data_IF_838084091004
#
_entry.id   IF_838084091004
#
_cell.length_a   1.000
_cell.length_b   1.000
_cell.length_c   1.000
_cell.angle_alpha   90.00
_cell.angle_beta   90.00
_cell.angle_gamma   90.00
#
_symmetry.space_group_name_H-M   'P 1'
#
loop_
_entity.id
_entity.type
_entity.pdbx_description
1 polymer ?
#
# COMPACT_ATOMS: atom_id res chain seq x y z
N UNK A 1 -10.59 -41.52 -21.87
CA UNK A 1 -11.11 -40.62 -20.88
C UNK A 1 -9.62 -39.59 -20.57
N UNK A 2 -10.10 -38.28 -21.46
CA UNK A 2 -8.88 -37.21 -21.66
C UNK A 2 -8.94 -36.32 -20.83
N UNK A 3 -8.26 -36.00 -19.47
CA UNK A 3 -8.06 -35.48 -18.42
C UNK A 3 -7.52 -33.54 -18.84
N UNK A 4 -8.37 -32.55 -19.54
CA UNK A 4 -8.12 -31.62 -19.22
C UNK A 4 -7.57 -30.84 -18.11
N UNK A 5 -6.54 -30.69 -17.89
CA UNK A 5 -5.41 -30.02 -17.70
C UNK A 5 -5.88 -28.15 -17.74
N UNK A 6 -6.55 -27.68 -16.71
CA UNK A 6 -7.07 -26.25 -16.99
C UNK A 6 -5.72 -25.37 -16.44
N UNK A 7 -4.92 -24.31 -18.07
CA UNK A 7 -3.94 -23.73 -16.99
C UNK A 7 -4.21 -22.72 -16.37
N UNK A 8 -3.48 -21.95 -15.38
CA UNK A 8 -4.54 -20.99 -14.36
C UNK A 8 -4.13 -19.75 -15.39
N UNK A 9 -5.47 -19.40 -15.26
CA UNK A 9 -5.20 -17.90 -16.10
C UNK A 9 -4.13 -16.58 -15.56
N UNK A 10 -3.04 -16.37 -15.97
CA UNK A 10 -2.27 -15.21 -15.51
C UNK A 10 -2.63 -14.08 -15.94
N UNK A 11 -3.56 -13.54 -15.19
CA UNK A 11 -4.45 -11.72 -15.71
C UNK A 11 -3.11 -10.99 -15.03
N UNK A 12 -2.44 -10.86 -16.24
CA UNK A 12 -1.13 -9.95 -15.68
C UNK A 12 -2.02 -8.43 -15.27
N UNK A 13 -1.40 -8.15 -13.84
CA UNK A 13 -2.18 -6.59 -13.71
C UNK A 13 -2.21 -5.34 -14.56
N UNK A 14 -2.84 -5.16 -15.68
CA UNK A 14 -2.97 -3.86 -16.45
C UNK A 14 -3.21 -2.66 -15.18
N UNK A 15 -2.13 -2.06 -14.99
CA UNK A 15 -1.67 -0.83 -14.02
C UNK A 15 -2.43 0.00 -15.13
N UNK A 16 -3.24 0.82 -14.43
CA UNK A 16 -4.59 2.07 -15.05
C UNK A 16 -3.95 3.24 -14.60
N UNK A 17 -3.08 4.28 -15.52
CA UNK A 17 -3.10 5.67 -15.64
C UNK A 17 -4.66 6.12 -15.07
N UNK A 18 -3.93 7.13 -13.68
CA UNK A 18 -5.70 7.93 -13.07
C UNK A 18 -5.47 9.23 -13.84
N UNK A 19 -4.53 9.68 -14.97
CA UNK A 19 -4.42 11.16 -15.68
C UNK A 19 -4.30 12.08 -14.24
N UNK A 20 -3.21 12.16 -14.03
CA UNK A 20 -2.69 12.83 -12.31
C UNK A 20 -3.21 14.57 -12.74
N UNK A 21 -4.07 15.26 -12.30
CA UNK A 21 -4.22 16.54 -12.50
C UNK A 21 -2.97 17.17 -11.61
N UNK A 22 -2.95 18.82 -12.35
CA UNK A 22 -2.25 19.72 -11.59
C UNK A 22 -2.70 19.96 -10.13
N UNK A 23 -3.47 20.06 -9.93
CA UNK A 23 -3.91 20.59 -8.47
C UNK A 23 -3.87 18.98 -7.36
N UNK A 24 -3.71 17.77 -8.01
CA UNK A 24 -3.68 16.81 -7.91
C UNK A 24 -2.05 16.73 -7.12
N UNK A 25 -0.98 17.21 -7.56
CA UNK A 25 0.25 16.98 -7.15
C UNK A 25 0.87 17.29 -6.15
N UNK A 26 0.25 18.18 -5.57
CA UNK A 26 0.14 18.96 -4.25
C UNK A 26 -0.24 18.28 -2.94
N UNK A 27 -0.96 17.20 -3.28
CA UNK A 27 -1.68 16.26 -2.22
C UNK A 27 -0.58 15.03 -2.13
N UNK A 28 0.34 14.72 -3.35
CA UNK A 28 1.14 13.71 -3.09
C UNK A 28 2.51 13.41 -1.90
N UNK A 29 3.10 12.88 -1.73
CA UNK A 29 4.54 12.87 -1.35
C UNK A 29 5.41 13.55 -2.08
N UNK A 30 6.50 14.42 -1.52
CA UNK A 30 7.28 14.90 -2.44
C UNK A 30 8.14 14.20 -3.78
N UNK A 31 8.33 12.59 -3.41
CA UNK A 31 9.25 11.74 -4.13
C UNK A 31 8.22 11.59 -5.50
N UNK A 32 6.99 11.41 -5.42
CA UNK A 32 6.21 11.57 -6.88
C UNK A 32 5.80 12.88 -7.78
N UNK A 33 6.92 14.22 -7.20
CA UNK A 33 7.02 14.86 -8.09
C UNK A 33 7.95 14.28 -9.26
N UNK A 34 9.26 13.66 -8.68
CA UNK A 34 10.27 13.20 -9.81
C UNK A 34 10.51 12.14 -10.75
N UNK A 35 8.72 11.44 -10.44
CA UNK A 35 8.59 9.87 -11.22
C UNK A 35 8.05 10.24 -12.59
N UNK A 36 7.91 9.43 -13.07
CA UNK A 36 7.34 9.38 -14.85
C UNK A 36 5.96 10.56 -14.70
N UNK A 37 6.19 11.43 -15.46
CA UNK A 37 4.79 12.23 -15.89
C UNK A 37 5.30 13.45 -14.52
N UNK A 38 5.61 13.51 -13.96
CA UNK A 38 5.92 14.56 -12.21
C UNK A 38 6.58 15.66 -12.71
N UNK A 39 5.73 16.93 -12.22
CA UNK A 39 6.34 17.96 -12.71
C UNK A 39 8.04 18.86 -12.37
N UNK A 40 8.23 17.94 -11.89
CA UNK A 40 9.90 18.08 -11.32
C UNK A 40 11.25 16.93 -12.06
N UNK A 41 10.01 16.07 -12.55
CA UNK A 41 11.32 14.98 -13.40
C UNK A 41 12.22 15.83 -13.59
N UNK A 42 11.80 16.93 -15.10
CA UNK A 42 12.99 17.79 -16.14
C UNK A 42 13.16 18.80 -15.35
N UNK A 43 12.73 19.77 -14.40
CA UNK A 43 12.78 20.66 -13.70
C UNK A 43 14.22 20.56 -12.90
N UNK A 44 14.16 19.14 -12.19
CA UNK A 44 15.61 19.17 -11.65
C UNK A 44 15.97 17.60 -12.10
N UNK A 45 16.71 17.84 -12.78
CA UNK A 45 17.30 16.58 -13.45
C UNK A 45 18.46 15.62 -12.80
N UNK A 46 19.11 16.44 -11.41
CA UNK A 46 20.07 15.93 -10.65
C UNK A 46 19.57 14.72 -10.00
N UNK A 47 18.70 15.42 -8.87
CA UNK A 47 17.69 14.86 -7.90
C UNK A 47 16.97 14.20 -8.70
N UNK A 48 16.28 13.81 -9.75
CA UNK A 48 15.51 12.42 -10.54
C UNK A 48 16.95 11.37 -10.72
N UNK A 49 18.08 11.81 -11.51
CA UNK A 49 19.04 11.10 -11.87
C UNK A 49 19.15 10.11 -10.46
N UNK A 50 19.73 10.63 -9.33
CA UNK A 50 20.11 10.35 -8.21
C UNK A 50 18.68 9.49 -7.58
N UNK A 51 17.65 9.61 -7.63
CA UNK A 51 16.70 8.65 -7.33
C UNK A 51 16.77 7.59 -8.19
N UNK A 52 16.86 7.46 -9.16
CA UNK A 52 16.48 6.79 -10.59
C UNK A 52 17.86 5.61 -10.43
N UNK A 53 19.04 6.43 -10.31
CA UNK A 53 20.16 5.39 -9.66
C UNK A 53 20.00 4.62 -8.76
N UNK A 54 19.16 4.99 -7.67
CA UNK A 54 19.26 4.50 -6.29
C UNK A 54 18.76 3.18 -5.78
N UNK A 55 17.83 2.72 -6.91
CA UNK A 55 16.98 1.25 -6.68
C UNK A 55 15.96 1.01 -8.25
N UNK A 56 16.57 0.06 -9.06
CA UNK A 56 15.84 -0.40 -9.92
C UNK A 56 14.26 0.11 -9.63
N UNK A 57 13.49 -0.30 -8.79
CA UNK A 57 11.97 -0.30 -8.60
C UNK A 57 11.96 1.12 -9.02
N UNK A 58 12.62 2.13 -8.77
CA UNK A 58 12.20 4.06 -9.13
C UNK A 58 11.32 3.86 -10.68
N UNK A 59 11.72 2.96 -11.70
CA UNK A 59 11.38 3.01 -12.73
C UNK A 59 10.15 3.10 -12.76
N UNK A 60 9.29 2.49 -12.20
CA UNK A 60 7.53 2.05 -11.87
C UNK A 60 7.47 2.79 -10.73
N UNK A 61 8.00 3.75 -10.03
CA UNK A 61 6.97 4.48 -8.92
C UNK A 61 6.27 5.35 -9.48
N UNK A 62 5.93 5.85 -10.66
CA UNK A 62 4.77 6.58 -11.21
C UNK A 62 3.79 5.81 -10.66
N UNK A 63 3.36 4.26 -10.83
CA UNK A 63 2.39 3.36 -10.62
C UNK A 63 1.80 3.32 -9.05
N UNK A 64 3.00 3.51 -8.13
CA UNK A 64 2.59 4.06 -6.72
C UNK A 64 1.82 4.81 -6.83
N UNK A 65 2.31 6.10 -6.80
CA UNK A 65 2.10 7.81 -7.37
C UNK A 65 1.00 7.52 -7.97
N UNK A 66 0.49 6.42 -8.88
CA UNK A 66 -1.04 6.78 -9.51
C UNK A 66 -1.69 5.89 -8.33
N UNK A 67 -1.33 4.87 -7.56
CA UNK A 67 -2.22 4.48 -6.62
C UNK A 67 -2.59 5.20 -5.31
N UNK A 68 -1.68 6.23 -4.66
CA UNK A 68 -2.21 7.20 -3.91
C UNK A 68 -3.23 8.65 -4.58
N UNK A 69 -3.26 8.34 -5.89
CA UNK A 69 -4.42 9.74 -6.25
C UNK A 69 -5.56 9.05 -6.92
N UNK A 70 -5.52 7.56 -7.17
CA UNK A 70 -6.38 6.68 -7.08
C UNK A 70 -7.07 6.76 -5.64
N UNK A 71 -6.48 6.58 -4.19
CA UNK A 71 -6.89 6.57 -3.43
C UNK A 71 -7.42 7.32 -2.65
N UNK A 72 -7.23 9.14 -2.89
CA UNK A 72 -7.39 10.17 -2.88
C UNK A 72 -8.80 10.27 -3.62
N UNK A 73 -9.23 9.99 -4.79
CA UNK A 73 -9.94 10.20 -5.48
C UNK A 73 -11.30 9.49 -4.96
N UNK A 74 -11.44 8.10 -4.04
CA UNK A 74 -12.61 7.75 -3.63
C UNK A 74 -13.14 8.63 -2.20
N UNK A 75 -12.66 9.24 -1.40
CA UNK A 75 -12.86 10.10 -0.54
C UNK A 75 -13.99 11.52 -0.54
N UNK A 76 -14.13 11.40 -2.03
CA UNK A 76 -15.39 12.75 -2.49
C UNK A 76 -16.38 11.69 -1.88
N UNK A 77 -17.43 12.67 -1.17
CA UNK A 77 -19.14 12.24 -0.92
C UNK A 77 -19.81 11.81 -2.54
N UNK A 78 -18.91 12.37 -3.77
CA UNK A 78 -20.08 12.32 -4.79
C UNK A 78 -19.44 11.27 -5.65
N UNK A 79 -18.78 10.57 -4.53
CA UNK A 79 -18.04 9.26 -6.12
C UNK A 79 -18.98 8.01 -5.36
N UNK A 80 -19.66 7.54 -6.41
CA UNK A 80 -20.77 6.07 -5.99
C UNK A 80 -20.19 4.91 -5.57
N UNK A 81 -20.55 3.80 -4.50
CA UNK A 81 -19.74 3.12 -3.96
C UNK A 81 -18.62 2.17 -4.97
N UNK A 82 -19.74 2.08 -6.51
CA UNK A 82 -18.94 0.97 -7.34
C UNK A 82 -17.65 1.57 -7.93
N UNK A 83 -17.90 3.02 -8.72
CA UNK A 83 -17.04 3.82 -9.08
C UNK A 83 -15.88 3.55 -8.04
N UNK A 84 -16.06 3.88 -6.48
CA UNK A 84 -14.83 3.72 -5.54
C UNK A 84 -14.02 2.65 -5.39
N UNK A 85 -15.59 1.08 -5.62
CA UNK A 85 -14.81 0.24 -5.79
C UNK A 85 -13.31 -0.34 -6.86
N UNK A 86 -14.03 0.32 -8.11
CA UNK A 86 -13.25 -0.28 -9.26
C UNK A 86 -12.02 0.94 -8.85
N UNK A 87 -11.97 2.34 -8.51
CA UNK A 87 -10.85 3.04 -8.21
C UNK A 87 -9.72 2.24 -7.42
N UNK A 88 -10.00 1.62 -6.21
CA UNK A 88 -9.40 1.08 -5.06
C UNK A 88 -8.69 -0.17 -5.85
N UNK A 89 -9.18 -0.91 -6.71
CA UNK A 89 -9.00 -2.45 -7.30
C UNK A 89 -8.13 -2.10 -8.26
N UNK A 90 -8.00 -0.64 -8.93
CA UNK A 90 -6.62 -0.08 -10.16
C UNK A 90 -5.92 0.37 -9.06
N UNK A 91 -5.80 0.75 -8.46
CA UNK A 91 -4.79 1.15 -6.95
C UNK A 91 -3.84 0.07 -6.09
N UNK A 92 -4.92 -1.34 -6.37
CA UNK A 92 -4.26 -2.63 -6.19
C UNK A 92 -3.37 -3.00 -6.88
N UNK A 93 -3.32 -3.09 -8.58
CA UNK A 93 -2.73 -3.47 -9.54
C UNK A 93 -1.95 -2.71 -9.54
N UNK A 94 -1.92 -0.91 -9.28
CA UNK A 94 -0.46 -0.56 -9.04
C UNK A 94 0.14 -0.13 -8.07
N UNK A 95 -0.08 -0.87 -7.25
CA UNK A 95 0.95 -1.50 -5.68
C UNK A 95 1.68 -2.73 -6.21
N UNK A 96 0.73 -3.29 -6.89
CA UNK A 96 1.39 -4.71 -6.99
C UNK A 96 2.61 -4.78 -7.82
N UNK A 97 2.06 -4.06 -9.40
CA UNK A 97 3.30 -3.39 -10.14
C UNK A 97 4.62 -3.44 -9.91
N UNK A 98 4.58 -2.42 -8.71
CA UNK A 98 5.70 -1.74 -7.84
C UNK A 98 6.24 -2.99 -6.98
N UNK A 99 5.30 -3.56 -6.19
CA UNK A 99 5.94 -4.52 -4.90
C UNK A 99 6.35 -5.82 -5.89
N UNK A 100 6.16 -6.14 -6.95
CA UNK A 100 6.80 -7.25 -7.77
C UNK A 100 7.97 -6.91 -8.33
N UNK A 101 8.22 -5.63 -8.71
CA UNK A 101 9.38 -5.12 -9.13
C UNK A 101 10.53 -4.16 -8.06
N UNK A 102 10.20 -4.31 -6.67
CA UNK A 102 11.05 -3.68 -5.85
C UNK A 102 11.84 -5.37 -4.69
N UNK A 103 12.90 -4.35 -4.66
CA UNK A 103 13.68 -5.77 -3.03
C UNK A 103 12.95 -5.44 -2.07
N UNK A 104 12.92 -6.34 -1.51
CA UNK A 104 13.08 -6.40 0.34
C UNK A 104 14.01 -4.80 0.89
N UNK A 105 13.51 -4.42 1.80
CA UNK A 105 14.37 -3.25 2.22
C UNK A 105 14.09 -1.96 1.03
N UNK A 106 13.93 -1.70 -0.16
CA UNK A 106 13.00 -0.71 -0.86
C UNK A 106 12.25 0.65 0.20
N UNK A 107 12.83 1.42 -0.24
CA UNK A 107 12.19 2.58 1.50
C UNK A 107 10.76 2.61 0.96
N UNK A 108 10.20 2.80 0.12
CA UNK A 108 8.72 3.18 -0.23
C UNK A 108 7.91 1.57 0.04
N UNK A 109 8.12 0.37 -0.06
CA UNK A 109 8.07 -1.14 0.08
C UNK A 109 6.99 -1.18 1.06
N UNK A 110 7.09 -0.97 1.85
CA UNK A 110 6.60 -0.98 3.50
C UNK A 110 5.01 -0.27 3.49
N UNK A 111 5.77 1.33 3.22
CA UNK A 111 4.19 1.77 2.45
C UNK A 111 3.18 1.20 1.53
N UNK A 112 3.92 0.98 0.36
CA UNK A 112 3.44 0.21 -0.30
C UNK A 112 1.96 -1.15 0.12
N UNK A 113 2.64 -1.90 0.75
CA UNK A 113 2.36 -2.81 1.27
C UNK A 113 1.03 -2.07 3.00
N UNK A 114 1.42 -1.78 3.63
CA UNK A 114 0.35 -0.89 4.39
C UNK A 114 -0.85 -0.38 3.56
N UNK A 115 -0.43 0.56 2.18
CA UNK A 115 -1.78 0.55 1.69
C UNK A 115 -2.43 0.10 0.75
N UNK A 116 -1.92 -1.11 0.17
CA UNK A 116 -2.12 -2.19 -0.09
C UNK A 116 -3.13 -3.22 0.77
N UNK A 117 -3.09 -3.28 2.06
CA UNK A 117 -3.38 -3.92 2.86
C UNK A 117 -4.58 -3.36 3.15
N UNK A 118 -4.72 -1.87 3.55
CA UNK A 118 -5.89 -0.97 3.87
C UNK A 118 -6.94 -0.78 2.62
N UNK A 119 -6.27 -0.45 1.24
CA UNK A 119 -7.28 -0.47 0.66
C UNK A 119 -8.02 -2.02 0.64
N UNK A 120 -7.59 -3.00 0.34
CA UNK A 120 -7.97 -4.32 0.64
C UNK A 120 -9.02 -4.71 1.64
N UNK A 121 -8.61 -4.18 2.96
CA UNK A 121 -9.82 -3.93 3.78
C UNK A 121 -11.18 -2.91 3.67
N UNK A 122 -10.81 -2.09 2.75
CA UNK A 122 -11.74 -1.22 2.72
C UNK A 122 -12.41 -1.74 1.58
N UNK A 123 -12.10 -2.42 0.67
CA UNK A 123 -12.67 -3.25 -0.37
C UNK A 123 -13.45 -4.98 0.65
N UNK A 124 -13.95 -4.81 1.86
CA UNK A 124 -14.13 -5.80 2.66
C UNK A 124 -13.03 -7.22 2.56
N UNK A 125 -12.14 -7.05 1.91
CA UNK A 125 -11.07 -8.39 1.69
C UNK A 125 -10.01 -8.44 3.02
N UNK A 126 -10.63 -8.93 3.68
CA UNK A 126 -10.25 -9.01 5.17
C UNK A 126 -9.01 -10.21 4.83
N UNK A 127 -9.29 -10.82 4.73
CA UNK A 127 -8.22 -12.32 4.21
C UNK A 127 -7.04 -11.71 3.28
N UNK A 128 -7.01 -11.03 2.50
CA UNK A 128 -6.57 -10.22 1.43
C UNK A 128 -5.16 -9.56 2.74
N UNK A 129 -6.10 -8.54 2.54
CA UNK A 129 -5.46 -7.67 3.61
C UNK A 129 -4.67 -8.04 4.37
N UNK A 130 -5.04 -8.99 5.41
CA UNK A 130 -4.44 -9.26 6.51
C UNK A 130 -2.82 -9.88 6.03
N UNK A 131 -3.35 -11.14 4.82
CA UNK A 131 -2.08 -11.63 4.60
C UNK A 131 -1.30 -10.63 3.72
N UNK A 132 -1.50 -9.69 3.01
CA UNK A 132 -0.69 -8.49 2.94
C UNK A 132 0.13 -7.44 3.76
N UNK A 133 -0.66 -7.65 5.29
CA UNK A 133 0.00 -7.09 6.04
C UNK A 133 1.06 -8.22 6.69
N UNK A 134 0.88 -9.38 7.22
CA UNK A 134 1.31 -10.51 7.26
C UNK A 134 2.56 -10.78 6.27
N UNK A 135 2.51 -10.54 5.14
CA UNK A 135 4.13 -10.49 4.23
C UNK A 135 5.40 -8.97 4.90
N UNK A 136 4.40 -7.81 4.83
CA UNK A 136 5.42 -6.38 5.68
C UNK A 136 5.83 -7.19 6.79
N UNK A 137 5.56 -7.83 7.72
CA UNK A 137 5.70 -8.56 9.05
C UNK A 137 6.87 -9.25 8.86
N UNK A 138 6.52 -10.09 7.89
CA UNK A 138 7.71 -10.99 7.49
C UNK A 138 8.89 -10.23 6.83
N UNK A 139 8.44 -9.82 5.98
CA UNK A 139 10.01 -8.97 5.27
C UNK A 139 10.94 -7.81 5.81
N UNK A 140 10.05 -7.42 7.21
CA UNK A 140 10.35 -6.62 8.31
C UNK A 140 9.65 -6.26 9.74
N UNK A 141 10.15 -7.43 10.67
CA UNK A 141 9.45 -7.74 11.85
C UNK A 141 9.46 -6.40 12.48
N UNK A 142 10.57 -5.71 12.23
CA UNK A 142 10.85 -4.35 13.35
C UNK A 142 10.27 -3.04 12.89
N UNK A 143 9.32 -3.51 12.02
CA UNK A 143 8.45 -2.16 11.46
C UNK A 143 7.35 -2.34 11.90
N UNK A 144 6.75 -1.42 13.04
CA UNK A 144 5.60 -1.26 13.98
C UNK A 144 4.67 -0.79 12.41
N UNK A 145 4.46 -0.66 11.29
CA UNK A 145 4.09 -0.50 10.66
C UNK A 145 2.84 -1.32 9.87
N UNK A 146 3.96 -2.97 10.08
CA UNK A 146 3.13 -4.08 9.59
C UNK A 146 2.05 -4.56 10.30
N UNK A 147 2.50 -4.54 11.96
CA UNK A 147 1.66 -4.37 12.67
C UNK A 147 0.42 -3.94 12.78
N UNK A 148 0.57 -2.59 13.06
CA UNK A 148 -0.31 -1.66 13.00
C UNK A 148 -1.09 -1.76 11.73
N UNK A 149 -0.77 -2.28 10.29
CA UNK A 149 -1.68 -2.32 9.55
C UNK A 149 -2.61 -3.45 9.59
N UNK A 150 -1.73 -4.83 10.05
CA UNK A 150 -2.84 -6.29 10.69
C UNK A 150 -3.82 -5.93 11.60
N UNK A 151 -3.34 -5.51 12.15
CA UNK A 151 -4.33 -4.94 13.67
C UNK A 151 -5.62 -4.14 13.15
N UNK A 152 -5.08 -3.14 12.20
CA UNK A 152 -6.23 -2.44 12.09
C UNK A 152 -7.33 -3.38 10.73
N UNK A 153 -6.63 -3.79 9.90
CA UNK A 153 -7.61 -5.28 8.99
C UNK A 153 -8.25 -6.04 10.25
N UNK A 154 -7.79 -6.31 11.35
CA UNK A 154 -8.60 -7.22 12.12
C UNK A 154 -9.72 -6.49 13.03
N UNK A 155 -9.57 -5.42 13.59
CA UNK A 155 -10.06 -4.80 13.95
C UNK A 155 -11.75 -4.42 12.93
N UNK A 156 -11.37 -4.13 11.52
CA UNK A 156 -12.36 -3.85 11.03
C UNK A 156 -13.18 -5.34 9.97
N UNK A 157 -12.40 -6.53 10.10
CA UNK A 157 -12.61 -7.62 10.22
C UNK A 157 -13.51 -8.48 11.55
N UNK A 158 -13.81 -7.24 12.44
CA UNK A 158 -14.81 -7.82 13.61
C UNK A 158 -14.08 -8.58 14.40
N UNK A 159 -12.60 -8.84 14.70
CA UNK A 159 -11.47 -9.50 15.35
C UNK A 159 -11.20 -8.61 16.07
N UNK A 160 -11.24 -7.82 17.31
CA UNK A 160 -10.24 -7.17 18.23
C UNK A 160 -9.58 -7.52 18.96
N UNK A 161 -10.15 -8.68 19.67
CA UNK A 161 -8.95 -9.80 20.70
C UNK A 161 -7.22 -9.93 19.58
N UNK A 162 -7.46 -10.33 18.37
CA UNK A 162 -6.64 -10.63 17.48
C UNK A 162 -5.79 -9.57 17.49
N UNK A 163 -6.82 -8.22 16.86
CA UNK A 163 -5.65 -6.88 17.21
C UNK A 163 -5.07 -6.84 18.48
N UNK A 164 -5.68 -7.22 19.44
CA UNK A 164 -4.52 -6.64 20.70
C UNK A 164 -3.60 -8.17 20.88
N UNK A 165 -3.55 -9.02 20.67
CA UNK A 165 -2.29 -9.89 20.55
C UNK A 165 -1.46 -9.72 19.18
N UNK A 166 -1.93 -9.11 18.00
CA UNK A 166 -0.63 -8.53 16.96
C UNK A 166 0.38 -7.34 17.57
N UNK A 167 -0.67 -6.38 18.01
CA UNK A 167 -0.09 -5.14 18.84
C UNK A 167 1.00 -5.46 19.96
N UNK A 168 0.21 -6.41 20.90
CA UNK A 168 1.33 -6.92 21.88
C UNK A 168 2.80 -7.55 20.99
N UNK A 169 2.62 -8.31 20.10
CA UNK A 169 3.44 -8.67 19.32
C UNK A 169 4.57 -8.21 18.64
N UNK A 170 3.88 -6.51 18.17
CA UNK A 170 4.62 -5.71 17.33
C UNK A 170 5.34 -4.89 18.42
N UNK A 171 4.96 -4.62 20.09
CA UNK A 171 5.35 -3.93 20.95
C UNK A 171 6.64 -4.70 21.64
N UNK A 172 6.78 -6.19 21.33
CA UNK A 172 8.02 -7.00 21.33
C UNK A 172 8.89 -6.97 20.48
N UNK A 173 8.70 -7.05 19.54
CA UNK A 173 9.10 -7.00 18.20
C UNK A 173 10.40 -5.56 17.85
N UNK A 174 9.25 -4.89 18.23
CA UNK A 174 9.74 -3.38 17.08
C UNK A 174 11.11 -2.26 18.47
N UNK A 175 11.54 -2.07 18.65
CA UNK A 175 12.73 -1.14 19.05
C UNK A 175 12.18 0.27 19.23
N UNK A 176 10.67 0.53 19.22
CA UNK A 176 9.90 1.65 19.17
C UNK A 176 8.61 1.07 19.96
N UNK A 177 8.66 1.54 21.17
CA UNK A 177 7.81 1.28 22.18
C UNK A 177 6.74 2.25 22.44
N UNK A 178 7.01 3.61 22.01
CA UNK A 178 6.59 4.73 22.46
C UNK A 178 5.13 4.51 21.44
N UNK A 179 5.54 4.02 20.06
CA UNK A 179 4.36 4.65 18.98
C UNK A 179 3.23 3.43 19.72
N UNK A 180 3.48 2.07 19.74
CA UNK A 180 2.94 1.20 20.16
C UNK A 180 1.19 1.39 21.49
N UNK A 181 2.50 1.71 23.18
CA UNK A 181 1.89 2.75 23.93
C UNK A 181 0.34 3.34 23.33
N UNK A 182 0.65 3.85 22.37
CA UNK A 182 -0.39 5.22 22.13
C UNK A 182 -1.78 4.23 21.43
N UNK A 183 -1.36 3.85 21.13
CA UNK A 183 -2.38 2.55 20.10
C UNK A 183 -2.95 1.83 20.96
N UNK A 184 -2.46 0.76 21.76
CA UNK A 184 -2.90 0.03 22.68
C UNK A 184 -4.05 1.01 23.87
N UNK A 185 -3.83 2.27 24.10
CA UNK A 185 -4.68 2.48 24.77
C UNK A 185 -5.95 3.16 23.98
N UNK A 186 -5.87 3.74 22.87
CA UNK A 186 -6.71 3.50 21.68
C UNK A 186 -7.66 2.64 21.61
N UNK A 187 -7.22 1.44 21.48
CA UNK A 187 -7.65 0.06 21.70
C UNK A 187 -8.06 -0.59 23.04
N UNK A 188 -8.12 0.28 23.91
CA UNK A 188 -9.12 -0.49 25.42
C UNK A 188 -10.57 0.11 24.62
N UNK A 189 -10.90 -0.39 23.34
CA UNK A 189 -12.51 -0.24 23.27
C UNK A 189 -13.38 -0.70 24.73
N UNK A 190 -14.35 0.81 24.58
CA UNK A 190 -15.20 1.21 25.65
C UNK A 190 -16.27 0.18 25.13
#
# INVERSE_FOLDING_TARGET
MATMLGLPSMVSAVATNPNVKPNEWRLLPPHCMYVEGGPLRFKDPETTRRLWASDPAWTGMHHYCWAIVQEFRTFSAQVSRSHAEAVLRAAIQNLDYVIERSRPGFIYRADMFVRKARIQARLGQYLQAATTARQLIAESPELAEGYFALADVQIKAGRPDQARETLAKGDEAVKDAERFGTLKKQLDLR
#
